data_IF_463300247580
#
_entry.id   IF_463300247580
#
_cell.length_a   1.000
_cell.length_b   1.000
_cell.length_c   1.000
_cell.angle_alpha   90.00
_cell.angle_beta   90.00
_cell.angle_gamma   90.00
#
_symmetry.space_group_name_H-M   'P 1'
#
loop_
_entity.id
_entity.type
_entity.pdbx_description
1 polymer ?
#
# COMPACT_ATOMS: atom_id res chain seq x y z
N UNK A 1 16.67 -25.91 -5.21
CA UNK A 1 15.89 -24.58 -4.59
C UNK A 1 17.01 -23.24 -4.72
N UNK A 2 17.85 -23.31 -5.18
CA UNK A 2 18.69 -22.12 -6.31
C UNK A 2 17.57 -21.01 -7.51
N UNK A 3 17.17 -21.76 -8.08
CA UNK A 3 16.24 -21.17 -9.61
C UNK A 3 15.31 -20.52 -8.59
N UNK A 4 14.65 -20.63 -7.71
CA UNK A 4 13.71 -19.70 -7.04
C UNK A 4 14.18 -18.30 -6.61
N UNK A 5 14.87 -18.46 -5.46
CA UNK A 5 15.94 -17.35 -4.81
C UNK A 5 16.51 -16.22 -5.61
N UNK A 6 17.68 -16.68 -7.11
CA UNK A 6 18.18 -15.88 -8.06
C UNK A 6 16.77 -14.91 -8.88
N UNK A 7 16.01 -15.23 -9.31
CA UNK A 7 14.31 -14.73 -10.09
C UNK A 7 13.99 -13.78 -8.92
N UNK A 8 13.60 -14.08 -7.72
CA UNK A 8 13.27 -13.26 -6.89
C UNK A 8 14.02 -11.87 -6.66
N UNK A 9 15.17 -11.99 -6.26
CA UNK A 9 15.99 -11.45 -6.27
C UNK A 9 16.31 -10.33 -7.41
N UNK A 10 16.19 -10.78 -8.78
CA UNK A 10 16.28 -9.77 -9.14
C UNK A 10 14.86 -9.20 -9.99
N UNK A 11 14.27 -9.74 -9.44
CA UNK A 11 12.65 -9.16 -9.70
C UNK A 11 12.37 -8.03 -8.85
N UNK A 12 12.86 -8.38 -7.28
CA UNK A 12 13.38 -7.14 -6.48
C UNK A 12 13.92 -6.04 -6.69
N UNK A 13 14.92 -6.57 -7.65
CA UNK A 13 16.26 -5.04 -7.45
C UNK A 13 15.43 -4.05 -8.90
N UNK A 14 15.00 -4.87 -9.89
CA UNK A 14 14.08 -4.24 -10.72
C UNK A 14 13.48 -3.40 -10.32
N UNK A 15 12.09 -3.96 -9.62
CA UNK A 15 11.25 -3.48 -9.01
C UNK A 15 11.83 -1.90 -7.52
N UNK A 16 12.99 -2.38 -7.27
CA UNK A 16 13.10 -1.19 -6.42
C UNK A 16 13.47 -0.17 -7.23
N UNK A 17 14.50 -0.32 -8.71
CA UNK A 17 15.11 0.97 -9.43
C UNK A 17 13.51 1.18 -10.63
N UNK A 18 12.63 0.60 -10.77
CA UNK A 18 11.38 1.30 -11.18
C UNK A 18 10.82 2.30 -10.08
N UNK A 19 10.75 2.24 -9.09
CA UNK A 19 10.04 3.03 -8.11
C UNK A 19 10.26 4.17 -7.68
N UNK A 20 12.21 3.83 -7.31
CA UNK A 20 12.38 5.25 -7.71
C UNK A 20 12.63 5.89 -8.51
N UNK A 21 12.89 5.46 -9.94
CA UNK A 21 12.56 6.32 -10.94
C UNK A 21 11.57 6.80 -11.02
N UNK A 22 10.52 6.27 -11.20
CA UNK A 22 8.95 6.98 -10.61
C UNK A 22 9.04 7.68 -9.50
N UNK A 23 9.29 7.28 -8.80
CA UNK A 23 9.50 8.96 -7.77
C UNK A 23 10.62 9.70 -7.48
N UNK A 24 11.33 9.98 -8.41
CA UNK A 24 11.69 11.06 -9.20
C UNK A 24 11.49 11.24 -10.06
N UNK A 25 10.85 11.24 -10.71
CA UNK A 25 10.18 11.63 -12.85
C UNK A 25 8.42 11.77 -12.55
N UNK A 26 7.92 11.12 -11.61
CA UNK A 26 6.65 11.06 -11.25
C UNK A 26 5.80 10.70 -12.52
N UNK A 27 6.38 10.17 -13.72
CA UNK A 27 5.57 9.59 -14.84
C UNK A 27 4.63 8.45 -14.36
N UNK A 28 3.63 8.33 -14.61
CA UNK A 28 2.57 7.29 -14.36
C UNK A 28 2.91 6.03 -15.45
N UNK A 29 2.43 6.30 -17.06
CA UNK A 29 2.20 5.84 -17.92
C UNK A 29 4.03 5.05 -18.17
N UNK A 30 5.09 5.84 -17.66
CA UNK A 30 6.34 5.14 -18.15
C UNK A 30 6.50 3.40 -16.76
N UNK A 31 5.99 3.84 -15.58
CA UNK A 31 5.95 3.30 -14.23
C UNK A 31 5.59 2.23 -14.42
N UNK A 32 4.40 1.94 -14.94
CA UNK A 32 3.08 1.28 -15.65
C UNK A 32 3.45 0.13 -16.68
N UNK A 33 4.56 1.19 -17.77
CA UNK A 33 4.99 0.44 -18.62
C UNK A 33 6.87 -1.16 -18.13
N UNK A 34 7.01 -0.13 -17.57
CA UNK A 34 8.19 -0.87 -16.31
C UNK A 34 7.84 -2.30 -15.60
N UNK A 35 6.65 -1.84 -15.57
CA UNK A 35 5.82 -3.24 -14.32
C UNK A 35 5.45 -4.37 -15.20
N UNK A 36 4.89 -3.76 -16.41
CA UNK A 36 4.19 -5.04 -17.27
C UNK A 36 5.59 -5.72 -17.60
N UNK A 37 6.47 -5.11 -18.02
CA UNK A 37 8.10 -5.30 -18.37
C UNK A 37 8.78 -6.54 -17.53
N UNK A 38 8.32 -6.45 -16.74
CA UNK A 38 8.96 -7.36 -14.97
C UNK A 38 8.04 -8.86 -15.62
N UNK A 39 6.50 -8.88 -16.14
CA UNK A 39 5.99 -10.09 -16.51
C UNK A 39 6.06 -11.11 -15.39
N UNK A 40 6.01 -10.60 -14.67
CA UNK A 40 5.76 -11.34 -13.19
C UNK A 40 4.19 -10.98 -12.29
N UNK A 41 3.60 -11.75 -12.73
CA UNK A 41 1.78 -11.50 -11.95
C UNK A 41 2.14 -11.63 -10.57
N UNK A 42 2.69 -12.79 -10.20
CA UNK A 42 2.93 -13.49 -8.68
C UNK A 42 3.44 -12.90 -8.19
N UNK A 43 4.37 -11.77 -8.22
CA UNK A 43 4.98 -10.55 -7.65
C UNK A 43 4.32 -9.19 -7.62
N UNK A 44 3.08 -9.40 -7.94
CA UNK A 44 2.50 -8.09 -7.60
C UNK A 44 2.05 -7.34 -6.54
N UNK A 45 1.86 -8.31 -5.27
CA UNK A 45 2.08 -8.36 -4.14
C UNK A 45 3.14 -7.66 -3.25
N UNK A 46 4.08 -8.30 -3.49
CA UNK A 46 5.77 -7.74 -3.15
C UNK A 46 5.69 -6.30 -3.79
N UNK A 47 5.58 -6.11 -5.07
CA UNK A 47 5.75 -4.85 -5.62
C UNK A 47 5.07 -3.85 -5.01
N UNK A 48 3.55 -4.19 -4.62
CA UNK A 48 2.79 -3.18 -3.68
C UNK A 48 3.45 -2.65 -2.12
N UNK A 49 3.88 -3.45 -1.70
CA UNK A 49 4.56 -3.53 -0.60
C UNK A 49 6.12 -2.56 -0.79
N UNK A 50 7.01 -3.04 -1.88
CA UNK A 50 7.87 -2.29 -2.30
C UNK A 50 7.64 -0.73 -2.10
N UNK A 51 6.70 -0.31 -2.87
CA UNK A 51 5.99 0.90 -3.59
C UNK A 51 5.73 1.56 -1.95
N UNK A 52 4.90 0.84 -1.09
CA UNK A 52 4.60 1.33 0.16
C UNK A 52 6.00 1.71 1.08
N UNK A 53 6.96 0.52 0.94
CA UNK A 53 8.01 0.91 2.00
C UNK A 53 8.98 1.99 1.51
N UNK A 54 9.34 1.84 0.30
CA UNK A 54 9.85 2.84 -0.26
C UNK A 54 9.54 3.84 -0.50
N UNK A 55 8.31 3.83 -0.42
CA UNK A 55 7.79 5.64 -0.68
C UNK A 55 7.75 6.37 0.72
N UNK A 56 7.61 5.56 1.55
CA UNK A 56 7.29 5.71 3.26
C UNK A 56 8.74 6.39 3.58
N UNK A 57 9.81 5.89 3.49
CA UNK A 57 11.49 5.81 3.87
C UNK A 57 11.76 7.08 2.72
N UNK A 58 11.36 7.86 2.15
CA UNK A 58 11.66 8.96 1.50
C UNK A 58 11.15 9.92 2.44
N UNK A 59 12.28 11.31 2.46
CA UNK A 59 12.14 13.04 3.35
C UNK A 59 12.03 13.68 1.70
N UNK A 60 10.67 14.39 1.85
CA UNK A 60 9.87 13.81 2.46
C UNK A 60 8.82 12.80 2.01
N UNK A 61 8.18 11.80 2.55
CA UNK A 61 7.57 11.12 2.28
C UNK A 61 6.41 10.70 0.86
N UNK A 62 6.69 9.83 0.12
CA UNK A 62 5.93 9.56 -1.24
C UNK A 62 4.51 9.42 -1.03
N UNK A 63 3.80 9.54 0.32
CA UNK A 63 2.12 9.44 0.63
C UNK A 63 1.06 9.42 -1.17
N UNK A 64 0.83 10.40 -1.36
CA UNK A 64 0.21 10.97 -2.50
C UNK A 64 0.93 10.08 -3.91
N UNK A 65 2.13 9.84 -4.48
CA UNK A 65 2.64 9.11 -5.52
C UNK A 65 2.59 7.78 -5.39
N UNK A 66 2.46 7.57 -4.20
CA UNK A 66 2.30 5.52 -3.67
C UNK A 66 0.82 5.48 -4.29
N UNK A 67 0.35 6.61 -3.58
CA UNK A 67 -1.32 5.93 -3.64
C UNK A 67 -1.73 6.02 -5.35
N UNK A 68 -1.11 7.27 -6.29
CA UNK A 68 -1.67 7.51 -7.40
C UNK A 68 -1.02 6.68 -8.34
N UNK A 69 0.25 5.65 -7.86
CA UNK A 69 0.68 4.80 -9.02
C UNK A 69 0.28 3.11 -8.69
N UNK A 70 -0.54 3.33 -7.39
CA UNK A 70 -1.25 1.71 -6.94
C UNK A 70 -2.53 1.95 -7.41
N UNK A 71 -2.91 2.93 -7.34
CA UNK A 71 -4.58 3.23 -8.50
C UNK A 71 -4.20 3.34 -9.31
N UNK A 72 -3.44 4.04 -9.96
CA UNK A 72 -3.43 3.65 -11.68
C UNK A 72 -3.11 2.31 -12.19
N UNK A 73 -2.28 1.81 -11.45
CA UNK A 73 -1.77 0.28 -11.85
C UNK A 73 -3.47 -0.40 -12.44
N UNK A 74 -4.11 -0.52 -10.92
CA UNK A 74 -5.23 -0.72 -11.11
C UNK A 74 -6.72 -0.83 -12.08
N UNK A 75 -6.37 1.20 -12.55
CA UNK A 75 -7.56 1.52 -13.50
C UNK A 75 -6.54 0.95 -14.89
N UNK A 76 -5.63 0.48 -15.11
CA UNK A 76 -5.52 0.14 -16.10
C UNK A 76 -4.94 -1.34 -16.34
N UNK A 77 -5.48 -2.14 -15.39
CA UNK A 77 -5.94 -3.69 -15.41
C UNK A 77 -4.18 -4.30 -15.14
N UNK A 78 -3.03 -3.65 -14.47
CA UNK A 78 -2.19 -4.60 -14.32
C UNK A 78 -2.29 -4.95 -12.67
N UNK A 79 -2.69 -3.92 -11.77
CA UNK A 79 -2.18 -4.93 -10.74
C UNK A 79 -4.41 -4.85 -10.44
N UNK A 80 -4.70 -6.33 -9.58
CA UNK A 80 -5.67 -6.48 -8.88
C UNK A 80 -5.78 -6.07 -7.38
N UNK A 81 -7.71 -5.53 -7.07
CA UNK A 81 -7.15 -5.30 -6.33
C UNK A 81 -6.91 -6.14 -4.96
N UNK A 82 -6.99 -7.18 -4.87
CA UNK A 82 -6.32 -8.64 -4.38
C UNK A 82 -4.84 -8.40 -4.06
N UNK A 83 -3.93 -8.04 -5.53
CA UNK A 83 -2.53 -7.94 -5.43
C UNK A 83 -2.54 -6.70 -4.38
N UNK A 84 -3.23 -5.48 -4.25
CA UNK A 84 -3.21 -4.37 -3.33
C UNK A 84 -3.39 -5.21 -2.21
N UNK A 85 -4.35 -5.67 -1.61
CA UNK A 85 -4.73 -5.86 -0.87
C UNK A 85 -3.61 -6.91 0.00
N UNK A 86 -3.09 -7.90 -0.38
CA UNK A 86 -2.13 -8.41 -0.21
C UNK A 86 -0.97 -7.86 0.28
N UNK A 87 -0.49 -6.94 -0.75
CA UNK A 87 0.66 -5.98 -0.68
C UNK A 87 0.40 -4.98 0.57
N UNK A 88 -0.46 -4.49 0.76
CA UNK A 88 -0.90 -3.75 1.59
C UNK A 88 -1.09 -4.57 3.08
N UNK A 89 -1.49 -5.77 3.12
CA UNK A 89 -1.08 -6.88 4.56
C UNK A 89 0.52 -7.02 4.62
N UNK A 90 0.97 -7.05 3.69
CA UNK A 90 2.62 -7.42 3.77
C UNK A 90 3.14 -6.42 4.50
N UNK A 91 2.89 -5.19 4.16
CA UNK A 91 3.73 -4.09 4.90
C UNK A 91 2.93 -3.75 6.18
N UNK A 92 1.70 -3.72 5.83
CA UNK A 92 1.14 -4.01 7.55
C UNK A 92 1.64 -5.01 8.55
N UNK A 93 1.88 -5.82 8.27
CA UNK A 93 2.23 -6.83 9.52
C UNK A 93 3.95 -6.49 9.67
N UNK A 94 4.27 -5.49 9.32
CA UNK A 94 5.11 -4.91 9.58
C UNK A 94 5.61 -3.89 9.96
N UNK A 95 4.54 -3.35 9.94
CA UNK A 95 4.33 -1.80 10.54
C UNK A 95 4.35 -1.10 12.12
N UNK A 96 4.41 -2.40 12.89
CA UNK A 96 4.37 -2.09 14.31
C UNK A 96 6.19 -2.27 14.56
N UNK A 97 6.73 -2.51 13.71
CA UNK A 97 8.44 -2.84 14.21
C UNK A 97 9.12 -1.29 12.94
N UNK A 98 8.49 -1.00 12.06
CA UNK A 98 8.57 0.31 11.36
C UNK A 98 8.45 1.61 12.12
N UNK A 99 7.24 1.72 12.58
CA UNK A 99 6.47 2.52 13.16
C UNK A 99 7.41 3.02 14.61
N UNK A 100 8.56 2.06 15.00
CA UNK A 100 9.51 1.94 16.50
C UNK A 100 10.52 3.67 15.25
N UNK A 101 11.03 3.04 14.38
CA UNK A 101 12.03 3.66 13.54
C UNK A 101 11.68 4.41 12.89
N UNK A 102 10.12 4.64 12.54
CA UNK A 102 9.89 5.73 11.36
C UNK A 102 8.34 5.99 11.95
N UNK A 103 8.55 6.89 12.84
CA UNK A 103 6.60 7.17 13.49
C UNK A 103 5.55 7.70 12.88
N UNK A 104 6.29 8.14 11.84
CA UNK A 104 5.40 8.84 10.48
C UNK A 104 4.92 7.69 10.11
N UNK A 105 4.67 6.64 9.74
CA UNK A 105 4.88 5.32 9.01
C UNK A 105 3.50 5.07 8.92
N UNK A 106 2.79 5.06 10.36
CA UNK A 106 1.62 4.41 10.15
C UNK A 106 0.52 5.15 10.26
N UNK A 107 0.70 6.67 10.63
CA UNK A 107 0.10 7.85 9.94
C UNK A 107 -0.64 7.82 8.38
N UNK A 108 0.83 8.13 7.64
CA UNK A 108 1.08 7.98 6.06
C UNK A 108 0.97 6.66 5.81
N UNK A 109 0.67 5.07 5.99
CA UNK A 109 0.52 4.16 5.36
C UNK A 109 -1.02 4.41 5.67
N UNK A 110 -1.85 5.09 6.71
CA UNK A 110 -3.24 5.48 6.70
C UNK A 110 -3.99 6.02 5.57
N UNK A 111 -3.00 6.97 5.28
CA UNK A 111 -3.68 7.97 4.00
C UNK A 111 -3.47 7.49 2.78
N UNK A 112 -2.25 6.32 2.52
CA UNK A 112 -2.46 5.86 1.31
C UNK A 112 -3.42 4.78 1.22
N UNK A 113 -4.13 4.03 2.45
CA UNK A 113 -4.97 2.94 2.50
C UNK A 113 -6.40 3.85 2.01
N UNK A 114 -6.34 5.11 2.81
CA UNK A 114 -7.87 6.19 2.79
C UNK A 114 -8.22 6.31 0.96
N UNK A 115 -6.83 6.75 0.51
CA UNK A 115 -6.55 7.43 -1.50
C UNK A 115 -7.14 5.92 -1.87
N UNK A 116 -6.72 4.61 -1.45
CA UNK A 116 -6.68 3.65 -2.10
C UNK A 116 -8.14 3.02 -2.16
N UNK A 117 -9.04 3.24 -1.19
CA UNK A 117 -10.58 2.98 -1.21
C UNK A 117 -10.93 3.84 -1.37
N UNK A 118 -10.97 5.09 -1.81
CA UNK A 118 -11.19 6.17 -2.50
C UNK A 118 -11.27 6.18 -3.81
N UNK A 119 -10.32 5.66 -4.54
CA UNK A 119 -10.09 5.09 -5.97
C UNK A 119 -10.30 3.65 -6.46
N UNK A 120 -11.45 3.13 -5.20
CA UNK A 120 -11.94 1.75 -5.26
C UNK A 120 -10.95 0.68 -6.07
N UNK A 121 -9.46 1.05 -5.41
CA UNK A 121 -8.45 -0.14 -5.39
C UNK A 121 -8.79 -0.77 -4.13
N UNK A 122 -9.30 -0.17 -3.15
CA UNK A 122 -9.08 -1.54 -1.93
C UNK A 122 -10.44 -1.25 -1.43
N UNK A 123 -10.55 -2.20 -0.21
CA UNK A 123 -11.89 -1.67 0.43
C UNK A 123 -11.84 -1.93 1.88
N UNK A 124 -12.76 -1.47 2.64
CA UNK A 124 -12.67 -1.12 3.96
C UNK A 124 -11.72 -3.00 4.85
N UNK A 125 -12.65 -4.16 4.15
CA UNK A 125 -12.37 -5.26 4.93
C UNK A 125 -10.78 -5.71 4.39
N UNK A 126 -9.93 -4.95 3.45
CA UNK A 126 -8.72 -5.28 3.83
C UNK A 126 -7.84 -4.03 4.78
N UNK A 127 -8.64 -2.98 5.20
CA UNK A 127 -8.11 -2.06 6.48
C UNK A 127 -8.56 -2.60 7.69
N UNK A 128 -9.49 -3.62 7.40
CA UNK A 128 -9.87 -4.73 9.00
C UNK A 128 -9.10 -5.42 9.04
N UNK A 129 -8.74 -6.35 7.92
CA UNK A 129 -7.36 -7.53 8.19
C UNK A 129 -6.06 -7.02 8.65
N UNK A 130 -5.98 -5.64 8.45
CA UNK A 130 -4.37 -4.84 8.32
C UNK A 130 -4.92 -4.69 10.13
N UNK A 131 -5.53 -4.29 10.38
CA UNK A 131 -5.76 -3.52 12.03
C UNK A 131 -5.40 -4.90 12.72
N UNK A 132 -6.35 -6.14 12.12
CA UNK A 132 -5.86 -7.64 12.94
C UNK A 132 -4.75 -7.86 13.00
N UNK A 133 -3.79 -7.48 11.94
CA UNK A 133 -2.48 -8.10 12.62
C UNK A 133 -1.70 -7.29 12.89
N UNK A 134 -2.00 -5.82 13.26
CA UNK A 134 -1.32 -5.08 14.34
C UNK A 134 -1.29 -5.27 15.61
N UNK A 135 -0.18 -5.16 16.56
CA UNK A 135 -0.50 -5.62 17.82
C UNK A 135 -0.25 -4.01 18.65
N UNK A 136 0.49 -2.78 18.26
CA UNK A 136 0.76 -1.70 18.57
C UNK A 136 -0.89 -0.69 18.55
N UNK A 137 -1.26 -0.45 19.83
CA UNK A 137 -2.89 0.17 19.87
C UNK A 137 -2.93 1.86 18.80
N UNK A 138 -1.79 2.11 19.62
CA UNK A 138 -1.11 3.87 18.74
C UNK A 138 -0.90 3.79 17.50
N UNK A 139 -0.64 2.56 17.05
CA UNK A 139 -0.34 2.58 15.49
C UNK A 139 -1.77 2.49 14.47
N UNK A 140 -2.30 1.06 15.52
CA UNK A 140 -3.87 1.02 14.82
C UNK A 140 -4.59 1.96 14.77
N UNK A 141 -4.39 2.92 15.71
CA UNK A 141 -5.39 4.37 15.75
C UNK A 141 -5.08 5.11 15.17
N UNK A 142 -3.66 5.02 14.62
CA UNK A 142 -3.02 6.43 13.51
C UNK A 142 -3.22 6.27 12.29
N UNK A 143 -3.52 4.60 11.78
CA UNK A 143 -3.49 4.27 10.67
C UNK A 143 -5.27 4.25 10.57
N UNK A 144 -6.20 4.20 11.44
CA UNK A 144 -7.55 3.95 11.26
C UNK A 144 -7.73 5.44 11.06
N UNK A 145 -7.15 6.32 11.99
CA UNK A 145 -7.78 7.93 12.63
C UNK A 145 -7.31 8.41 10.38
N UNK A 146 -6.06 8.04 10.39
CA UNK A 146 -5.68 8.66 8.94
C UNK A 146 -6.80 7.88 7.56
N UNK A 147 -7.03 6.91 7.88
CA UNK A 147 -7.84 6.27 6.55
C UNK A 147 -9.30 6.57 6.39
N UNK A 148 -9.93 7.09 8.02
CA UNK A 148 -11.38 7.96 8.06
C UNK A 148 -10.96 9.38 7.19
N UNK A 149 -9.90 10.12 7.75
CA UNK A 149 -10.04 11.24 7.16
C UNK A 149 -9.45 11.42 5.66
N UNK A 150 -8.97 10.30 4.66
CA UNK A 150 -8.60 10.50 3.61
C UNK A 150 -9.78 9.94 2.81
N UNK A 151 -10.99 9.57 3.40
CA UNK A 151 -12.16 9.19 2.89
C UNK A 151 -13.62 10.34 2.88
N UNK A 152 -14.38 10.23 1.76
CA UNK A 152 -15.25 11.06 2.16
C UNK A 152 -16.51 10.55 2.52
N UNK A 153 -17.21 12.01 3.53
CA UNK A 153 -18.11 11.44 4.43
C UNK A 153 -19.37 10.40 3.89
N UNK A 154 -19.38 10.50 2.34
CA UNK A 154 -20.25 10.07 1.79
C UNK A 154 -20.26 8.64 1.68
N UNK A 155 -18.39 7.74 1.40
CA UNK A 155 -18.47 6.44 1.10
C UNK A 155 -18.11 6.21 2.71
N UNK A 156 -18.11 6.86 3.58
CA UNK A 156 -17.92 6.16 5.20
C UNK A 156 -19.61 6.01 5.50
N UNK A 157 -20.10 6.77 4.92
CA UNK A 157 -21.92 6.17 5.18
C UNK A 157 -22.23 5.32 4.38
N UNK A 158 -21.76 4.92 3.37
CA UNK A 158 -21.91 4.13 2.40
C UNK A 158 -21.64 2.26 3.31
N UNK A 159 -20.61 2.56 3.80
CA UNK A 159 -19.80 1.75 4.02
C UNK A 159 -19.89 1.81 6.12
N UNK A 160 -20.74 1.94 6.51
CA UNK A 160 -20.57 2.12 7.81
C UNK A 160 -20.70 1.27 8.69
N UNK A 161 -21.27 0.34 8.58
CA UNK A 161 -20.85 -1.60 8.84
C UNK A 161 -19.36 -1.80 9.35
N UNK A 162 -18.68 -1.61 7.62
CA UNK A 162 -17.56 -2.22 7.75
C UNK A 162 -16.44 -1.20 8.55
N UNK A 163 -16.49 0.37 8.24
CA UNK A 163 -15.82 0.95 9.18
C UNK A 163 -16.39 0.65 10.91
N UNK A 164 -17.68 0.81 11.37
CA UNK A 164 -17.32 0.68 12.69
C UNK A 164 -17.25 -0.65 13.10
N UNK A 165 -16.61 -1.62 12.10
CA UNK A 165 -16.20 -3.20 12.83
C UNK A 165 -14.15 -2.71 12.46
N UNK A 166 -14.01 -1.72 11.64
CA UNK A 166 -12.82 -1.36 11.86
C UNK A 166 -12.52 -0.18 13.28
N UNK A 167 -13.77 0.28 13.60
CA UNK A 167 -13.38 1.19 14.88
C UNK A 167 -13.15 0.31 15.91
N UNK A 168 -13.80 -0.56 16.14
CA UNK A 168 -13.93 -1.85 17.18
C UNK A 168 -12.99 -2.72 16.95
N UNK A 169 -11.57 -1.96 16.69
CA UNK A 169 -10.15 -2.85 16.59
C UNK A 169 -8.96 -2.25 17.50
N UNK A 170 -9.93 -0.78 17.74
CA UNK A 170 -8.62 0.42 17.89
C UNK A 170 -9.30 0.90 19.81
#
# INVERSE_FOLDING_TARGET
>A
MAATSLNSEVLSRKTKSLLEEYFNVRLLDEALQCVEELKSPSYHPELVKEAISLGLEKNPPCVTPVANLLAHLVSKNVLTPKDIGSGCLLYGSMLDDIGIDLPKAPNNFGEILGSLVMASASGFEVVKEILMKMEDEWFKKAVLDAVIKSVSDSLLVTHAADVEACRSLV
#
